data_IF_851640364903
#
_entry.id   IF_851640364903
#
_cell.length_a   1.000
_cell.length_b   1.000
_cell.length_c   1.000
_cell.angle_alpha   90.00
_cell.angle_beta   90.00
_cell.angle_gamma   90.00
#
_symmetry.space_group_name_H-M   'P 1'
#
loop_
_entity.id
_entity.type
_entity.pdbx_description
1 polymer ?
#
# COMPACT_ATOMS: atom_id res chain seq x y z
N UNK A 1 -6.20 -1.63 -37.77
CA UNK A 1 -5.51 -1.53 -36.76
C UNK A 1 -5.88 -1.39 -35.29
N UNK A 2 -6.55 -3.42 -35.27
CA UNK A 2 -7.11 -3.54 -34.45
C UNK A 2 -6.06 -3.69 -32.96
N UNK A 3 -6.63 -2.27 -32.21
CA UNK A 3 -5.18 -2.07 -31.10
C UNK A 3 -5.60 -3.15 -29.71
N UNK A 4 -4.99 -4.19 -29.62
CA UNK A 4 -4.60 -5.32 -28.92
C UNK A 4 -5.81 -5.29 -27.83
N UNK A 5 -6.76 -5.73 -28.23
CA UNK A 5 -8.36 -6.08 -27.09
C UNK A 5 -7.61 -7.68 -26.59
N UNK A 6 -6.46 -8.04 -26.79
CA UNK A 6 -6.03 -10.07 -26.29
C UNK A 6 -5.08 -9.42 -25.56
N UNK A 7 -4.56 -8.32 -24.90
CA UNK A 7 -4.15 -8.04 -24.32
C UNK A 7 -4.47 -7.69 -22.60
N UNK A 8 -5.70 -7.79 -22.50
CA UNK A 8 -6.88 -7.04 -21.79
C UNK A 8 -6.80 -8.14 -21.13
N UNK A 9 -6.58 -9.63 -21.29
CA UNK A 9 -6.99 -11.12 -20.60
C UNK A 9 -6.43 -11.10 -19.39
N UNK A 10 -5.45 -10.48 -19.43
CA UNK A 10 -4.07 -11.34 -18.24
C UNK A 10 -3.47 -10.62 -17.11
N UNK A 11 -3.92 -8.96 -16.99
CA UNK A 11 -3.98 -8.26 -15.64
C UNK A 11 -4.95 -8.71 -14.57
N UNK A 12 -4.65 -9.38 -14.27
CA UNK A 12 -5.38 -9.97 -13.05
C UNK A 12 -5.25 -8.78 -11.67
N UNK A 13 -5.76 -7.49 -11.99
CA UNK A 13 -5.49 -6.55 -11.36
C UNK A 13 -6.57 -5.44 -11.53
N UNK A 14 -7.19 -4.35 -11.09
CA UNK A 14 -8.38 -3.36 -10.66
C UNK A 14 -7.16 -2.35 -11.11
N UNK A 15 -7.64 -1.20 -12.00
CA UNK A 15 -7.47 0.58 -12.12
C UNK A 15 -8.02 1.05 -10.81
N UNK A 16 -7.12 1.35 -9.96
CA UNK A 16 -7.61 2.62 -8.95
C UNK A 16 -6.98 4.12 -9.22
N UNK A 17 -7.93 5.04 -9.05
CA UNK A 17 -7.46 6.64 -8.68
C UNK A 17 -7.40 6.95 -7.65
N UNK A 18 -5.84 7.16 -7.40
CA UNK A 18 -5.77 7.82 -5.93
C UNK A 18 -5.10 9.75 -6.19
N UNK A 19 -6.25 10.28 -6.53
CA UNK A 19 -6.12 11.85 -6.85
C UNK A 19 -5.51 12.19 -8.81
N UNK A 20 -4.34 12.54 -8.02
CA UNK A 20 -4.47 12.34 -10.50
C UNK A 20 -3.67 11.16 -10.30
N UNK A 21 -3.39 10.40 -9.67
CA UNK A 21 -2.83 8.96 -9.93
C UNK A 21 -3.17 7.74 -10.29
N UNK A 22 -3.19 7.35 -11.56
CA UNK A 22 -3.58 5.57 -11.61
C UNK A 22 -2.62 4.35 -11.41
N UNK A 23 -3.30 3.71 -10.28
CA UNK A 23 -2.43 2.36 -9.97
C UNK A 23 -3.33 1.53 -10.24
N UNK A 24 -2.55 0.09 -10.28
CA UNK A 24 -3.05 -1.56 -10.83
C UNK A 24 -3.12 -1.81 -9.67
N UNK A 25 -3.90 -2.68 -8.84
CA UNK A 25 -4.20 -3.36 -7.79
C UNK A 25 -4.36 -4.34 -7.99
N UNK A 26 -3.52 -5.85 -7.42
CA UNK A 26 -3.61 -6.93 -7.84
C UNK A 26 -4.99 -7.90 -7.15
N UNK A 27 -5.74 -8.59 -7.88
CA UNK A 27 -6.70 -9.04 -7.14
C UNK A 27 -6.48 -10.17 -6.10
N UNK A 28 -5.24 -10.56 -5.83
CA UNK A 28 -5.09 -11.30 -4.73
C UNK A 28 -5.14 -10.54 -3.55
N UNK A 29 -4.86 -9.13 -3.64
CA UNK A 29 -5.00 -8.73 -2.28
C UNK A 29 -6.26 -8.76 -1.76
N UNK A 30 -6.98 -9.01 -2.59
CA UNK A 30 -9.10 -8.55 -1.50
C UNK A 30 -8.53 -10.10 -1.52
N UNK A 31 -7.92 -11.12 -1.30
CA UNK A 31 -8.21 -12.59 -1.08
C UNK A 31 -7.81 -12.61 0.57
N UNK A 32 -6.53 -11.63 0.61
CA UNK A 32 -6.11 -11.96 1.79
C UNK A 32 -7.12 -11.34 3.14
N UNK A 33 -6.77 -12.05 4.25
CA UNK A 33 -7.36 -11.31 5.69
C UNK A 33 -7.44 -9.64 6.19
N UNK A 34 -6.11 -9.37 5.61
CA UNK A 34 -5.29 -8.41 5.65
C UNK A 34 -4.08 -7.77 5.12
N UNK A 35 -3.35 -6.74 5.13
CA UNK A 35 -2.55 -5.83 5.02
C UNK A 35 -1.43 -6.67 5.35
N UNK A 36 -1.15 -6.94 6.76
CA UNK A 36 -0.04 -6.97 7.68
C UNK A 36 1.20 -8.25 7.19
N UNK A 37 0.78 -8.86 6.29
CA UNK A 37 1.04 -9.78 5.11
C UNK A 37 2.33 -8.89 4.30
N UNK A 38 2.07 -8.25 3.82
CA UNK A 38 2.63 -7.41 2.75
C UNK A 38 3.03 -6.14 3.32
N UNK A 39 2.43 -5.21 4.20
CA UNK A 39 3.34 -4.25 5.06
C UNK A 39 3.28 -4.57 6.00
N UNK A 40 4.57 -4.71 6.32
CA UNK A 40 4.84 -5.22 7.81
C UNK A 40 6.61 -4.70 7.98
N UNK A 41 7.42 -4.77 8.97
CA UNK A 41 8.51 -4.55 9.17
C UNK A 41 9.61 -5.44 8.65
N UNK A 42 9.07 -6.58 8.51
CA UNK A 42 9.80 -7.65 7.63
C UNK A 42 9.81 -7.23 6.05
N UNK A 43 8.57 -7.06 5.93
CA UNK A 43 9.10 -6.57 4.46
C UNK A 43 9.99 -5.21 3.80
N UNK A 44 9.59 -4.68 5.03
CA UNK A 44 10.28 -3.28 4.73
C UNK A 44 11.93 -3.10 4.87
N UNK A 45 11.99 -4.46 6.12
CA UNK A 45 13.84 -4.53 6.16
C UNK A 45 14.47 -5.54 5.27
N UNK A 46 13.78 -6.41 4.79
CA UNK A 46 14.24 -7.46 4.35
C UNK A 46 14.06 -7.78 2.61
N UNK A 47 12.64 -7.05 2.11
CA UNK A 47 12.08 -7.22 0.57
C UNK A 47 12.45 -5.75 -0.34
N UNK A 48 12.87 -4.60 0.80
CA UNK A 48 12.87 -3.28 0.24
C UNK A 48 15.03 -3.05 0.00
N UNK A 49 15.25 -2.49 -1.00
CA UNK A 49 16.29 -1.96 -0.94
C UNK A 49 16.57 -0.68 -0.08
N UNK A 50 17.46 -0.02 0.44
CA UNK A 50 18.01 1.30 0.97
C UNK A 50 17.18 2.03 -0.19
N UNK A 51 17.63 2.47 -1.45
CA UNK A 51 16.56 3.52 -2.06
C UNK A 51 15.43 3.23 -2.35
N UNK A 52 14.99 1.89 -1.52
CA UNK A 52 13.36 2.46 -1.83
C UNK A 52 12.78 2.91 -0.50
N UNK A 53 13.00 2.64 0.01
CA UNK A 53 12.78 2.67 1.72
C UNK A 53 13.45 4.47 1.78
N UNK A 54 14.38 4.76 1.27
CA UNK A 54 15.04 6.23 1.27
C UNK A 54 13.37 6.74 0.67
N UNK A 55 13.25 6.47 -0.91
CA UNK A 55 12.34 6.94 -1.52
C UNK A 55 10.92 7.02 -0.39
N UNK A 56 10.32 5.94 0.18
CA UNK A 56 9.14 6.06 0.65
C UNK A 56 9.23 6.60 2.17
N UNK A 57 10.77 7.15 2.63
CA UNK A 57 10.59 7.82 3.65
C UNK A 57 9.91 9.90 3.08
N UNK A 58 9.78 9.99 1.99
CA UNK A 58 9.28 11.45 1.75
C UNK A 58 8.02 11.59 1.27
N UNK A 59 6.93 10.11 1.97
CA UNK A 59 5.75 10.18 2.07
C UNK A 59 5.60 10.03 3.87
N UNK A 60 6.45 9.80 4.53
CA UNK A 60 6.25 9.43 6.09
C UNK A 60 6.18 11.27 6.81
N UNK A 61 5.45 11.48 7.79
CA UNK A 61 5.39 13.04 8.51
C UNK A 61 6.84 13.51 8.57
N UNK A 62 7.13 14.20 8.70
CA UNK A 62 8.57 14.79 9.31
C UNK A 62 8.75 15.08 10.92
N UNK A 63 9.94 13.54 11.15
CA UNK A 63 10.25 13.14 12.42
C UNK A 63 11.42 13.39 12.43
N UNK A 64 12.06 13.33 13.63
CA UNK A 64 13.58 13.48 14.18
C UNK A 64 14.30 11.58 13.99
N UNK A 65 14.58 11.25 14.09
CA UNK A 65 15.82 9.83 13.36
C UNK A 65 15.30 9.13 14.51
N UNK A 66 15.29 9.42 15.55
CA UNK A 66 15.00 8.46 16.85
C UNK A 66 13.40 8.26 17.16
N UNK A 67 12.69 8.69 16.21
CA UNK A 67 11.02 9.12 16.44
C UNK A 67 10.64 8.17 15.20
N UNK A 68 11.48 7.69 14.07
CA UNK A 68 11.22 7.39 12.71
C UNK A 68 11.20 5.96 13.26
N UNK A 69 12.18 5.04 13.77
CA UNK A 69 12.07 3.55 13.62
C UNK A 69 10.13 3.00 14.41
N UNK A 70 10.49 4.22 15.73
CA UNK A 70 9.01 3.51 16.60
C UNK A 70 7.68 3.77 16.26
N UNK A 71 7.90 5.14 15.14
CA UNK A 71 6.64 5.82 14.24
C UNK A 71 6.51 4.21 13.03
N UNK A 72 7.33 3.92 12.64
CA UNK A 72 7.57 2.64 11.38
C UNK A 72 6.79 1.69 11.86
N UNK A 73 7.60 0.94 13.28
CA UNK A 73 6.48 -0.09 13.75
C UNK A 73 5.55 -0.46 14.37
N UNK A 74 4.99 1.14 15.20
CA UNK A 74 3.81 1.27 15.42
C UNK A 74 2.46 1.43 14.14
N UNK A 75 3.05 2.10 13.11
CA UNK A 75 2.72 1.87 11.76
C UNK A 75 1.98 0.65 11.21
N UNK A 76 3.03 -0.32 11.21
CA UNK A 76 3.01 -1.87 10.70
C UNK A 76 2.20 -2.65 11.66
N UNK A 77 2.81 -2.27 12.51
CA UNK A 77 1.83 -3.49 13.97
C UNK A 77 0.52 -3.20 13.85
N UNK A 78 0.02 -1.83 13.45
CA UNK A 78 -1.52 -1.67 13.54
C UNK A 78 -1.90 -0.54 14.42
N UNK A 79 -0.92 -0.04 15.13
CA UNK A 79 -1.85 0.98 16.01
C UNK A 79 -2.62 2.13 15.73
N UNK A 80 -2.93 2.70 16.80
CA UNK A 80 -4.49 3.76 16.48
C UNK A 80 -3.11 5.32 15.54
N UNK A 81 -3.24 5.63 14.82
CA UNK A 81 -2.72 7.03 14.79
C UNK A 81 -3.83 7.98 14.86
N UNK A 82 -5.44 7.57 13.90
CA UNK A 82 -6.19 9.13 14.22
C UNK A 82 -7.66 8.16 13.77
N UNK A 83 -8.01 7.66 14.89
CA UNK A 83 -9.59 7.10 14.80
C UNK A 83 -9.28 5.65 14.18
N UNK A 84 -7.97 4.98 14.12
CA UNK A 84 -7.91 3.41 13.96
C UNK A 84 -6.41 3.26 13.39
N UNK A 85 -6.38 2.03 13.01
CA UNK A 85 -4.96 1.70 12.11
C UNK A 85 -4.89 2.05 10.79
N UNK A 86 -4.37 2.79 10.06
CA UNK A 86 -3.83 3.18 8.89
C UNK A 86 -3.53 2.42 7.69
N UNK A 87 -3.24 1.07 8.24
CA UNK A 87 -3.27 0.01 7.39
C UNK A 87 -4.77 -0.58 6.88
N UNK A 88 -5.09 -1.03 8.20
CA UNK A 88 -6.97 -1.51 8.41
C UNK A 88 -7.84 -0.11 8.04
N UNK A 89 -7.22 0.73 7.87
CA UNK A 89 -8.37 1.88 7.09
C UNK A 89 -8.14 1.85 5.40
N UNK A 90 -6.73 1.50 4.97
CA UNK A 90 -6.45 1.66 3.73
C UNK A 90 -7.77 0.23 2.89
N UNK A 91 -7.40 -1.21 3.74
CA UNK A 91 -7.53 -2.04 3.43
C UNK A 91 -8.98 -2.36 3.14
N UNK A 92 -10.00 -1.65 4.17
CA UNK A 92 -11.45 -1.26 4.41
C UNK A 92 -11.66 -0.51 2.76
N UNK A 93 -10.96 0.92 2.64
CA UNK A 93 -11.10 1.65 1.30
C UNK A 93 -10.85 1.09 0.19
N UNK A 94 -10.24 -0.11 -0.08
CA UNK A 94 -9.82 -0.86 -1.24
C UNK A 94 -11.03 -1.84 -1.31
N UNK A 95 -11.36 -2.60 -0.03
CA UNK A 95 -12.58 -3.79 -0.15
C UNK A 95 -13.74 -2.87 -0.06
N UNK A 96 -13.73 -1.40 -0.40
CA UNK A 96 -15.18 -0.64 -0.08
C UNK A 96 -15.20 -0.16 -0.90
N UNK A 97 -14.61 0.10 -2.45
CA UNK A 97 -14.40 0.61 -3.84
C UNK A 97 -14.64 1.61 -3.74
N UNK A 98 -14.02 2.57 -2.96
CA UNK A 98 -13.79 3.90 -2.50
C UNK A 98 -12.49 4.31 -3.38
N UNK A 99 -12.23 3.58 -4.45
CA UNK A 99 -10.69 3.52 -5.16
C UNK A 99 -11.14 3.14 -6.74
N UNK A 100 -12.46 3.01 -7.24
CA UNK A 100 -12.77 3.05 -8.18
C UNK A 100 -12.90 4.04 -9.03
N UNK A 101 -12.03 3.71 -10.50
CA UNK A 101 -11.80 5.06 -11.16
C UNK A 101 -13.17 6.09 -11.71
#
# INVERSE_FOLDING_TARGET
DDFDLLELGETRSEFCQVGDQTCSIPFELYDLPDLHGVLSLEVWNDCLTEEERFSLTKYLPDMEEETFMCTLKELFEGSNFHFGSPITKLFQMLKGGLCEP
#
